data_IF_105662395876
#
_entry.id   IF_105662395876
#
_cell.length_a   1.000
_cell.length_b   1.000
_cell.length_c   1.000
_cell.angle_alpha   90.00
_cell.angle_beta   90.00
_cell.angle_gamma   90.00
#
_symmetry.space_group_name_H-M   'P 1'
#
loop_
_entity.id
_entity.type
_entity.pdbx_description
1 polymer ?
#
# COMPACT_ATOMS: atom_id res chain seq x y z
N UNK A 1 -21.14 86.57 -29.01
CA UNK A 1 -21.66 85.84 -27.82
C UNK A 1 -22.19 84.70 -28.07
N UNK A 2 -21.33 83.62 -27.60
CA UNK A 2 -21.43 82.11 -27.82
C UNK A 2 -20.86 81.82 -26.29
N UNK A 3 -21.95 81.28 -25.53
CA UNK A 3 -22.72 80.13 -24.47
C UNK A 3 -21.72 78.68 -24.64
N UNK A 4 -20.45 78.88 -24.13
CA UNK A 4 -20.14 77.41 -23.97
C UNK A 4 -20.82 76.59 -22.69
N UNK A 5 -21.73 75.48 -22.94
CA UNK A 5 -22.18 74.77 -21.93
C UNK A 5 -21.09 73.93 -21.60
N UNK A 6 -20.96 73.35 -20.74
CA UNK A 6 -20.11 72.67 -20.38
C UNK A 6 -21.01 71.54 -19.50
N UNK A 7 -20.91 70.06 -20.35
CA UNK A 7 -21.65 68.62 -19.96
C UNK A 7 -20.70 68.36 -18.59
N UNK A 8 -20.95 67.98 -17.66
CA UNK A 8 -20.24 67.13 -16.64
C UNK A 8 -20.87 65.93 -16.57
N UNK A 9 -20.05 64.84 -17.33
CA UNK A 9 -20.41 63.41 -17.02
C UNK A 9 -20.10 62.87 -15.77
N UNK A 10 -20.90 62.77 -14.72
CA UNK A 10 -20.49 61.53 -13.78
C UNK A 10 -19.97 59.97 -13.84
N UNK A 11 -19.23 60.06 -14.00
CA UNK A 11 -19.16 58.51 -13.91
C UNK A 11 -18.87 57.73 -12.49
N UNK A 12 -20.24 56.94 -12.30
CA UNK A 12 -20.40 56.28 -11.29
C UNK A 12 -19.93 55.04 -11.02
N UNK A 13 -18.62 54.77 -10.71
CA UNK A 13 -17.60 53.46 -10.17
C UNK A 13 -18.17 52.62 -9.50
N UNK A 14 -19.01 51.62 -9.77
CA UNK A 14 -19.59 50.69 -8.70
C UNK A 14 -18.21 49.30 -8.56
N UNK A 15 -17.53 49.58 -7.54
CA UNK A 15 -16.50 48.69 -7.09
C UNK A 15 -17.77 47.68 -6.63
N UNK A 16 -17.45 46.46 -7.43
CA UNK A 16 -18.13 45.17 -6.69
C UNK A 16 -16.42 44.17 -6.31
N UNK A 17 -16.25 44.84 -4.85
CA UNK A 17 -15.62 43.74 -4.14
C UNK A 17 -16.18 42.48 -4.33
N UNK A 18 -16.03 41.46 -5.15
CA UNK A 18 -15.94 39.86 -4.95
C UNK A 18 -15.04 39.85 -3.39
N UNK A 19 -15.65 39.91 -2.44
CA UNK A 19 -14.69 39.06 -0.97
C UNK A 19 -15.14 37.64 -1.46
N UNK A 20 -13.62 36.54 -1.97
CA UNK A 20 -13.67 35.47 -2.22
C UNK A 20 -13.17 35.03 -0.29
N UNK A 21 -13.94 34.34 0.51
CA UNK A 21 -13.74 34.09 1.10
C UNK A 21 -12.49 32.89 0.85
N UNK A 22 -11.62 32.20 1.76
CA UNK A 22 -10.83 31.40 1.74
C UNK A 22 -11.36 30.40 2.18
N UNK A 23 -11.33 29.53 1.32
CA UNK A 23 -12.18 28.12 1.44
C UNK A 23 -10.56 27.25 2.17
N UNK A 24 -10.44 28.00 3.65
CA UNK A 24 -9.76 26.84 4.71
C UNK A 24 -10.14 25.67 5.12
N UNK A 25 -10.09 24.64 3.94
CA UNK A 25 -10.23 23.63 4.32
C UNK A 25 -9.31 22.71 5.46
N UNK A 26 -9.43 23.13 6.33
CA UNK A 26 -9.38 22.41 7.68
C UNK A 26 -9.33 20.92 7.53
N UNK A 27 -7.86 20.06 6.17
CA UNK A 27 -7.84 19.02 6.33
C UNK A 27 -7.18 18.58 7.35
N UNK A 28 -7.73 18.90 8.55
CA UNK A 28 -7.09 17.95 9.77
C UNK A 28 -8.13 16.72 9.72
N UNK A 29 -7.66 16.01 8.59
CA UNK A 29 -7.69 14.51 8.94
C UNK A 29 -6.76 14.17 9.99
N UNK A 30 -7.48 13.96 11.71
CA UNK A 30 -6.94 13.27 12.20
C UNK A 30 -6.66 11.67 11.82
N UNK A 31 -5.58 11.63 11.56
CA UNK A 31 -5.18 10.28 11.76
C UNK A 31 -5.22 9.56 12.73
N UNK A 32 -6.49 9.17 13.20
CA UNK A 32 -6.43 8.35 14.68
C UNK A 32 -5.92 6.82 14.19
N UNK A 33 -5.05 6.79 14.83
CA UNK A 33 -4.09 5.48 14.67
C UNK A 33 -4.40 5.03 16.03
N UNK A 34 -4.82 3.58 16.16
CA UNK A 34 -4.98 2.35 16.62
C UNK A 34 -4.14 0.95 16.59
N UNK A 35 -3.86 0.37 18.15
CA UNK A 35 -2.62 -0.60 17.93
C UNK A 35 -3.57 -1.59 17.71
N UNK A 36 -3.73 -2.40 16.96
CA UNK A 36 -4.57 -3.69 16.39
C UNK A 36 -3.42 -4.84 16.79
N UNK A 37 -3.95 -6.17 16.72
CA UNK A 37 -3.19 -7.39 16.65
C UNK A 37 -3.45 -7.50 14.87
N UNK A 38 -2.10 -7.77 14.15
CA UNK A 38 -2.11 -8.31 12.73
C UNK A 38 -1.09 -9.12 12.77
N UNK A 39 -1.74 -10.52 11.64
CA UNK A 39 -1.33 -12.02 11.65
C UNK A 39 -0.18 -11.57 10.50
N UNK A 40 1.17 -12.39 10.34
CA UNK A 40 2.11 -12.00 9.73
C UNK A 40 2.43 -13.36 9.70
N UNK A 41 2.90 -13.73 8.09
CA UNK A 41 2.93 -15.24 8.04
C UNK A 41 4.57 -15.19 7.06
N UNK A 42 5.15 -16.44 8.25
CA UNK A 42 6.77 -16.43 7.82
C UNK A 42 6.85 -18.22 7.02
N UNK A 43 7.83 -18.41 6.53
CA UNK A 43 8.45 -19.60 6.29
C UNK A 43 8.99 -20.32 7.96
N UNK A 44 8.05 -21.13 7.88
CA UNK A 44 7.89 -22.17 9.08
C UNK A 44 9.14 -23.51 8.74
N UNK A 45 9.53 -24.22 9.95
CA UNK A 45 10.72 -25.52 9.68
C UNK A 45 10.04 -26.28 8.49
N UNK A 46 8.79 -26.63 8.18
CA UNK A 46 7.86 -27.64 7.78
C UNK A 46 8.29 -27.39 6.56
N UNK A 47 8.61 -25.82 5.70
CA UNK A 47 8.59 -25.17 4.53
C UNK A 47 6.97 -24.89 4.08
N UNK A 48 6.06 -24.89 5.43
CA UNK A 48 4.88 -24.19 5.28
C UNK A 48 4.85 -22.62 6.05
N UNK A 49 3.97 -21.84 5.83
CA UNK A 49 3.56 -20.47 6.46
C UNK A 49 3.16 -20.75 7.53
N UNK A 50 4.12 -20.38 8.81
CA UNK A 50 3.63 -20.06 10.31
C UNK A 50 3.08 -18.81 10.41
N UNK A 51 1.79 -18.80 11.37
CA UNK A 51 1.42 -17.57 11.68
C UNK A 51 2.24 -16.63 12.63
N UNK A 52 2.57 -15.36 12.59
CA UNK A 52 3.23 -14.61 13.87
C UNK A 52 2.22 -13.25 13.96
N UNK A 53 1.95 -13.20 14.88
CA UNK A 53 0.63 -12.28 15.83
C UNK A 53 1.75 -10.71 16.29
N UNK A 54 1.58 -10.01 15.96
CA UNK A 54 2.07 -8.27 16.59
C UNK A 54 1.29 -7.30 16.64
N UNK A 55 1.36 -6.37 17.53
CA UNK A 55 0.60 -5.67 17.95
C UNK A 55 1.38 -4.61 17.44
N UNK A 56 0.30 -3.74 16.27
CA UNK A 56 0.73 -2.56 15.23
C UNK A 56 -0.14 -1.51 15.46
N UNK A 57 0.42 -0.59 15.46
CA UNK A 57 -0.17 1.20 15.34
C UNK A 57 -0.43 1.23 13.61
N UNK A 58 -1.84 0.95 13.29
CA UNK A 58 -2.56 1.06 12.18
C UNK A 58 -3.30 2.70 12.49
N UNK A 59 -3.04 3.22 11.07
CA UNK A 59 -4.52 4.29 10.91
C UNK A 59 -5.35 3.58 10.49
N UNK A 60 -6.93 4.20 10.52
CA UNK A 60 -7.94 3.84 10.15
C UNK A 60 -8.20 4.01 8.64
N UNK A 61 -7.77 4.67 7.74
CA UNK A 61 -7.46 4.04 6.19
C UNK A 61 -6.95 2.76 5.89
N UNK A 62 -7.57 2.56 4.95
CA UNK A 62 -6.94 1.26 4.73
C UNK A 62 -6.06 0.78 3.88
N UNK A 63 -5.40 1.86 3.01
CA UNK A 63 -4.60 1.78 2.04
C UNK A 63 -3.16 2.01 3.06
N UNK A 64 -3.31 3.08 3.87
CA UNK A 64 -2.05 3.18 5.08
C UNK A 64 -1.91 1.82 5.91
N UNK A 65 -2.72 1.54 6.44
CA UNK A 65 -3.19 0.44 7.09
C UNK A 65 -1.88 -1.12 6.99
N UNK A 66 -2.98 -1.12 4.88
CA UNK A 66 -2.17 -1.93 4.15
C UNK A 66 -0.59 -1.83 4.15
N UNK A 67 -0.30 -0.32 3.83
CA UNK A 67 1.19 -0.41 3.78
C UNK A 67 2.02 -0.57 4.91
N UNK A 68 1.98 -0.34 6.18
CA UNK A 68 2.57 -0.62 7.44
C UNK A 68 2.36 -2.25 7.41
N UNK A 69 1.06 -2.74 7.48
CA UNK A 69 1.31 -4.23 7.71
C UNK A 69 2.27 -4.96 6.72
N UNK A 70 2.34 -4.58 5.35
CA UNK A 70 3.27 -5.22 4.45
C UNK A 70 4.72 -4.79 4.66
N UNK A 71 4.91 -3.45 5.46
CA UNK A 71 6.29 -3.42 5.83
C UNK A 71 6.94 -4.44 7.27
N UNK A 72 6.02 -4.24 7.83
CA UNK A 72 6.15 -5.25 9.28
C UNK A 72 6.44 -6.67 9.03
N UNK A 73 6.00 -7.13 7.54
CA UNK A 73 6.24 -8.43 6.63
C UNK A 73 7.23 -8.41 6.24
N UNK A 74 8.15 -7.36 6.09
CA UNK A 74 9.58 -7.18 5.41
C UNK A 74 10.42 -7.05 6.49
N UNK A 75 10.09 -6.62 8.17
CA UNK A 75 11.01 -6.66 8.62
C UNK A 75 11.21 -8.27 9.29
N UNK A 76 10.66 -9.32 8.85
CA UNK A 76 11.07 -10.43 8.80
C UNK A 76 10.40 -11.13 10.52
N UNK A 77 10.69 -12.42 10.58
CA UNK A 77 9.71 -13.20 11.73
C UNK A 77 10.99 -12.59 13.00
N UNK A 78 10.01 -12.10 14.40
CA UNK A 78 10.34 -12.08 15.58
C UNK A 78 11.67 -13.02 15.87
N UNK A 79 11.18 -14.46 15.50
CA UNK A 79 11.64 -15.51 16.14
C UNK A 79 13.14 -15.68 15.02
N UNK A 80 14.10 -15.59 15.62
CA UNK A 80 15.34 -15.96 15.01
C UNK A 80 15.97 -17.33 14.68
N UNK A 81 15.48 -18.34 14.86
CA UNK A 81 14.75 -19.68 14.09
C UNK A 81 14.78 -19.62 12.74
N UNK A 82 13.27 -18.37 12.24
CA UNK A 82 12.64 -18.32 11.16
C UNK A 82 13.58 -17.36 9.96
N UNK A 83 13.97 -18.34 8.65
CA UNK A 83 14.75 -17.32 8.18
C UNK A 83 13.89 -15.86 6.89
N UNK A 84 14.47 -15.00 7.17
CA UNK A 84 14.15 -13.77 6.38
C UNK A 84 13.61 -14.19 4.56
N UNK A 85 12.57 -14.19 4.21
CA UNK A 85 12.34 -14.60 3.06
C UNK A 85 12.14 -13.55 1.99
N UNK A 86 12.61 -12.69 2.09
CA UNK A 86 13.11 -11.40 1.36
C UNK A 86 14.06 -10.57 0.93
N UNK A 87 14.68 -10.28 -0.09
CA UNK A 87 16.04 -9.57 -0.23
C UNK A 87 16.42 -8.84 0.80
N UNK A 88 17.26 -8.30 1.81
CA UNK A 88 17.38 -6.92 2.68
C UNK A 88 17.15 -5.91 1.84
N UNK A 89 16.89 -5.85 0.67
CA UNK A 89 16.93 -4.41 0.08
C UNK A 89 15.58 -4.50 -0.08
N UNK A 90 14.68 -5.32 -0.36
CA UNK A 90 12.98 -5.29 -0.62
C UNK A 90 12.73 -3.97 0.33
N UNK A 91 11.61 -3.40 0.30
CA UNK A 91 10.47 -2.16 0.67
C UNK A 91 9.48 -2.32 -0.07
N UNK A 92 8.33 -1.88 0.83
CA UNK A 92 6.96 -1.18 -0.38
C UNK A 92 7.05 0.30 -0.45
N UNK A 93 6.89 0.00 -1.80
CA UNK A 93 6.91 1.27 -2.38
C UNK A 93 5.71 1.94 -2.36
N UNK A 94 4.68 1.21 -2.56
CA UNK A 94 2.96 1.52 -2.86
C UNK A 94 2.12 0.46 -1.94
N UNK A 95 1.15 0.76 -1.94
CA UNK A 95 -0.32 -0.27 -1.73
C UNK A 95 -1.26 0.19 -1.76
N UNK A 96 -2.43 -0.57 -2.36
CA UNK A 96 -4.13 -0.19 -3.00
C UNK A 96 -4.59 -1.14 -2.91
N UNK A 97 -5.56 -0.27 -2.16
CA UNK A 97 -6.63 -1.37 -1.87
C UNK A 97 -8.26 -1.53 -3.35
N UNK A 98 -8.42 -1.86 -4.25
CA UNK A 98 -9.63 -1.67 -4.86
C UNK A 98 -10.82 -2.12 -4.37
N UNK A 99 -12.09 -1.86 -4.70
CA UNK A 99 -13.73 -2.02 -4.55
C UNK A 99 -13.71 -3.34 -4.69
N UNK A 100 -13.44 -3.59 -5.81
CA UNK A 100 -13.57 -5.24 -5.99
C UNK A 100 -12.63 -6.42 -5.02
N UNK A 101 -11.86 -6.09 -5.03
CA UNK A 101 -11.21 -6.61 -3.30
C UNK A 101 -9.97 -6.86 -3.98
N UNK A 102 -9.38 -6.14 -4.72
CA UNK A 102 -7.63 -6.34 -5.34
C UNK A 102 -6.79 -6.11 -4.15
N UNK A 103 -5.81 -6.00 -3.59
CA UNK A 103 -5.39 -5.51 -3.31
C UNK A 103 -3.80 -5.32 -3.74
N UNK A 104 -3.29 -4.10 -4.14
CA UNK A 104 -2.10 -4.51 -4.65
C UNK A 104 -0.87 -3.96 -3.78
N UNK A 105 0.12 -4.50 -3.71
CA UNK A 105 1.70 -4.46 -3.11
C UNK A 105 2.45 -4.28 -4.04
N UNK A 106 2.62 -2.87 -4.25
CA UNK A 106 4.13 -2.75 -5.24
C UNK A 106 5.56 -2.88 -3.84
N UNK A 107 6.56 -3.63 -4.51
CA UNK A 107 7.89 -4.38 -4.12
C UNK A 107 8.71 -3.21 -4.58
N UNK A 108 9.61 -2.47 -4.14
CA UNK A 108 10.99 -2.53 -4.54
C UNK A 108 12.36 -2.87 -3.93
N UNK A 109 13.33 -2.86 -5.00
CA UNK A 109 14.64 -2.86 -4.24
C UNK A 109 15.40 -3.82 -5.78
N UNK A 110 16.38 -3.34 -5.69
CA UNK A 110 17.85 -3.81 -6.71
C UNK A 110 17.54 -5.25 -7.06
N UNK A 111 17.58 -6.23 -5.87
CA UNK A 111 17.60 -7.53 -5.78
C UNK A 111 16.65 -7.80 -6.90
N UNK A 112 15.21 -7.22 -6.14
CA UNK A 112 13.48 -7.66 -7.12
C UNK A 112 13.90 -7.48 -8.45
N UNK A 113 14.74 -6.64 -8.97
CA UNK A 113 14.66 -5.72 -10.29
C UNK A 113 15.21 -6.23 -11.36
N UNK A 114 16.26 -7.06 -10.71
CA UNK A 114 17.71 -7.37 -10.72
C UNK A 114 17.42 -9.23 -11.43
N UNK A 115 16.21 -9.62 -10.87
CA UNK A 115 16.08 -11.17 -10.72
C UNK A 115 16.33 -11.56 -9.49
N UNK A 116 15.80 -11.84 -8.60
CA UNK A 116 16.43 -12.66 -7.29
C UNK A 116 16.15 -14.12 -7.52
N UNK A 117 17.97 -14.45 -7.35
CA UNK A 117 17.98 -15.52 -7.62
C UNK A 117 17.98 -16.50 -6.73
N UNK A 118 16.82 -16.72 -6.37
CA UNK A 118 16.42 -18.13 -5.49
C UNK A 118 15.73 -19.32 -6.21
N UNK A 119 15.57 -19.91 -5.37
CA UNK A 119 14.24 -21.44 -6.00
C UNK A 119 13.19 -21.25 -5.75
N UNK A 120 12.61 -22.04 -6.06
CA UNK A 120 10.89 -22.03 -6.43
C UNK A 120 9.94 -21.91 -5.31
N UNK A 121 10.60 -23.20 -4.16
CA UNK A 121 10.10 -22.91 -2.84
C UNK A 121 10.59 -21.93 -1.85
N UNK A 122 11.40 -21.04 -1.53
CA UNK A 122 11.44 -19.79 -1.64
C UNK A 122 11.12 -18.46 -2.23
N UNK A 123 10.66 -18.60 -3.36
CA UNK A 123 9.66 -17.61 -3.96
C UNK A 123 8.07 -18.07 -3.71
N UNK A 124 7.70 -18.98 -4.11
CA UNK A 124 6.42 -19.61 -3.92
C UNK A 124 6.33 -18.92 -2.16
N UNK A 125 6.81 -19.28 -1.10
CA UNK A 125 6.67 -19.04 0.44
C UNK A 125 6.52 -17.36 0.65
N UNK A 126 7.91 -16.76 -0.57
CA UNK A 126 7.81 -15.31 -0.22
C UNK A 126 6.17 -14.66 -0.83
N UNK A 127 5.97 -15.24 -2.52
CA UNK A 127 4.61 -14.90 -2.66
C UNK A 127 3.60 -14.89 -1.55
N UNK A 128 3.04 -16.10 -1.36
CA UNK A 128 2.40 -16.23 -0.32
C UNK A 128 2.24 -15.64 1.06
N UNK A 129 3.28 -15.06 1.54
CA UNK A 129 3.35 -14.75 2.43
C UNK A 129 2.93 -12.97 2.48
N UNK A 130 3.23 -12.63 1.77
CA UNK A 130 2.31 -11.10 1.29
C UNK A 130 0.96 -11.82 1.21
N UNK A 131 0.33 -12.72 0.16
CA UNK A 131 -1.00 -12.72 -0.08
C UNK A 131 -1.67 -13.31 1.28
N UNK A 132 -1.16 -13.97 2.19
CA UNK A 132 -1.94 -14.37 3.27
C UNK A 132 -1.79 -13.22 4.05
N UNK A 133 -0.91 -13.03 4.49
CA UNK A 133 -0.55 -11.70 5.09
C UNK A 133 -1.82 -10.75 5.10
N UNK A 134 -1.72 -9.76 3.51
CA UNK A 134 -2.96 -9.49 3.05
C UNK A 134 -4.14 -9.74 3.21
N UNK A 135 -4.88 -10.86 2.97
CA UNK A 135 -6.29 -12.05 2.84
C UNK A 135 -6.78 -11.64 4.47
N UNK A 136 -5.75 -11.85 4.94
CA UNK A 136 -6.27 -12.50 6.63
C UNK A 136 -6.49 -10.83 7.61
N UNK A 137 -5.72 -10.25 6.84
CA UNK A 137 -6.02 -8.80 7.99
C UNK A 137 -6.64 -8.00 7.11
N UNK A 138 -6.99 -7.67 6.11
CA UNK A 138 -7.76 -6.96 5.37
C UNK A 138 -9.04 -8.02 5.11
N UNK A 139 -10.25 -8.11 5.42
CA UNK A 139 -10.86 -9.24 5.25
C UNK A 139 -11.96 -8.69 3.43
N UNK A 140 -11.68 -7.36 3.25
CA UNK A 140 -12.15 -6.75 2.02
C UNK A 140 -11.15 -7.24 1.06
N UNK A 141 -10.10 -7.20 0.84
CA UNK A 141 -9.28 -7.82 0.14
C UNK A 141 -9.59 -9.45 -0.03
N UNK A 142 -9.84 -10.08 -1.59
CA UNK A 142 -9.67 -11.10 -1.51
C UNK A 142 -8.96 -11.40 -2.39
N UNK A 143 -8.09 -10.80 -3.01
CA UNK A 143 -7.00 -11.58 -3.53
C UNK A 143 -6.16 -10.26 -4.37
N UNK A 144 -4.84 -10.29 -4.31
CA UNK A 144 -3.42 -9.74 -4.30
C UNK A 144 -2.65 -9.79 -5.15
N UNK A 145 -2.32 -8.37 -5.89
CA UNK A 145 -1.67 -8.76 -7.21
C UNK A 145 -0.36 -7.31 -6.33
N UNK A 146 0.66 -8.58 -6.63
CA UNK A 146 2.00 -8.37 -6.59
C UNK A 146 2.85 -7.17 -7.71
N UNK A 147 3.18 -6.02 -7.56
CA UNK A 147 3.76 -5.05 -8.99
C UNK A 147 5.75 -5.17 -8.39
N UNK A 148 6.49 -5.06 -9.14
CA UNK A 148 7.91 -4.67 -8.56
C UNK A 148 7.91 -3.28 -9.22
N UNK A 149 9.08 -2.68 -8.33
CA UNK A 149 9.30 -0.86 -8.87
C UNK A 149 8.09 -0.26 -9.75
N UNK A 150 6.81 -0.50 -8.94
CA UNK A 150 5.67 0.26 -9.96
C UNK A 150 4.91 -0.55 -11.20
N UNK A 151 5.67 -1.48 -11.82
CA UNK A 151 5.47 -1.89 -12.66
C UNK A 151 5.45 -3.75 -12.85
N UNK A 152 4.20 -4.08 -13.31
CA UNK A 152 3.17 -5.69 -13.37
C UNK A 152 4.50 -6.80 -13.44
N UNK A 153 4.83 -7.19 -12.45
CA UNK A 153 6.16 -8.47 -12.44
C UNK A 153 5.16 -9.40 -13.33
N UNK A 154 6.07 -10.54 -13.81
CA UNK A 154 5.89 -12.14 -14.22
C UNK A 154 5.66 -13.00 -13.39
N UNK A 155 6.92 -12.73 -12.54
CA UNK A 155 7.53 -13.16 -11.74
C UNK A 155 8.49 -12.71 -10.56
N UNK A 156 8.65 -12.74 -9.44
CA UNK A 156 10.22 -12.66 -8.77
C UNK A 156 11.20 -12.73 -8.82
N UNK A 157 10.98 -14.53 -9.22
CA UNK A 157 12.50 -15.08 -8.86
C UNK A 157 12.33 -16.36 -10.48
N UNK A 158 11.67 -16.23 -11.08
CA UNK A 158 11.36 -17.05 -12.78
C UNK A 158 10.37 -18.08 -11.91
N UNK A 159 9.75 -18.37 -10.97
CA UNK A 159 9.03 -19.53 -11.09
C UNK A 159 7.59 -19.40 -10.60
N UNK A 160 6.86 -18.85 -9.56
CA UNK A 160 5.80 -18.08 -9.28
C UNK A 160 4.97 -17.04 -10.36
N UNK A 161 3.96 -17.74 -11.07
CA UNK A 161 3.37 -15.99 -11.98
C UNK A 161 2.82 -15.74 -11.32
N UNK A 162 3.00 -14.41 -11.49
CA UNK A 162 2.82 -13.19 -11.09
C UNK A 162 1.82 -11.84 -11.78
N UNK A 163 1.52 -12.78 -13.28
CA UNK A 163 0.76 -12.10 -14.05
C UNK A 163 -0.97 -12.01 -13.74
N UNK A 164 -1.35 -12.54 -12.51
CA UNK A 164 -3.00 -12.29 -12.03
C UNK A 164 -2.31 -12.20 -10.68
N UNK A 165 -3.70 -11.27 -10.33
CA UNK A 165 -3.85 -11.45 -8.74
C UNK A 165 -4.16 -13.00 -8.19
N UNK A 166 -3.35 -13.41 -7.00
CA UNK A 166 -3.05 -14.59 -6.53
C UNK A 166 -4.59 -14.33 -4.95
N UNK A 167 -5.34 -16.02 -5.46
CA UNK A 167 -6.02 -16.00 -4.08
C UNK A 167 -5.33 -16.30 -2.69
N UNK A 168 -5.67 -16.49 -1.69
CA UNK A 168 -5.22 -16.86 -0.46
C UNK A 168 -5.38 -18.76 -0.57
N UNK A 169 -4.10 -19.09 -0.49
CA UNK A 169 -4.78 -20.72 0.21
C UNK A 169 -3.69 -21.09 1.24
N UNK A 170 -4.74 -22.40 1.49
CA UNK A 170 -4.12 -23.37 2.99
C UNK A 170 -3.45 -24.30 2.47
N UNK A 171 -3.03 -24.22 1.72
CA UNK A 171 -1.79 -25.60 1.01
C UNK A 171 -0.65 -24.76 1.36
N UNK A 172 -0.16 -23.88 1.94
CA UNK A 172 0.29 -23.03 1.95
C UNK A 172 0.80 -22.85 3.67
N UNK A 173 -0.25 -22.87 4.11
CA UNK A 173 0.16 -22.58 5.54
C UNK A 173 -0.06 -24.19 6.58
N UNK A 174 1.07 -23.99 7.42
CA UNK A 174 0.71 -24.68 8.72
C UNK A 174 -0.67 -25.11 9.59
N UNK A 175 -1.49 -26.04 9.30
CA UNK A 175 -2.18 -26.26 10.67
C UNK A 175 -2.31 -25.76 11.79
#
# INVERSE_FOLDING_TARGET
MRRAVVLSLAILAIAGGCKKKPLSANLNVENKVEVRPVTLFFEGPDMLLVRETRNVALPENPAGALSIVARELLKGSSNAGVPHIFPRDTVVRATFLLPDGTAFVDLGGNTLAQGWGTGSHEELMAVYSVVQTVTTNFPEAKRVRILVNDEPAETLAGHVNLSRALLPSANYVAR
#
